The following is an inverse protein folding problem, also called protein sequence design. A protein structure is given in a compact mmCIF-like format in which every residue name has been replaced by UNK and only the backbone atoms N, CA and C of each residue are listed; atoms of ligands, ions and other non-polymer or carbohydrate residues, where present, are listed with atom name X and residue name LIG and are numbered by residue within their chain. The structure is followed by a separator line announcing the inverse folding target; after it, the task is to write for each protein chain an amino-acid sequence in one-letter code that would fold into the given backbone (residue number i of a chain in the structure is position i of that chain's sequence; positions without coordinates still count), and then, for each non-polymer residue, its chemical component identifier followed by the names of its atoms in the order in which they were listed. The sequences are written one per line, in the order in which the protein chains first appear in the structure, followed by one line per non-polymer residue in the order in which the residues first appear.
data_IF_948484556284
#
_entry.id   IF_948484556284
#
_cell.length_a   1.000
_cell.length_b   1.000
_cell.length_c   1.000
_cell.angle_alpha   90.00
_cell.angle_beta   90.00
_cell.angle_gamma   90.00
#
_symmetry.space_group_name_H-M   'P 1'
#
loop_
_entity.id
_entity.type
_entity.pdbx_description
1 polymer ?
#
# COMPACT_ATOMS: atom_id res chain seq x y z
N UNK A 1 27.37 -7.62 -3.51
CA UNK A 1 26.14 -6.65 -4.26
C UNK A 1 25.52 -5.62 -3.20
N UNK A 2 25.72 -4.40 -4.01
CA UNK A 2 24.47 -3.52 -3.64
C UNK A 2 23.41 -3.55 -3.91
N UNK A 3 22.40 -3.54 -3.71
CA UNK A 3 20.51 -3.24 -3.88
C UNK A 3 20.24 -2.03 -2.88
N UNK A 4 19.14 -1.35 -4.06
CA UNK A 4 18.13 -0.29 -3.44
C UNK A 4 16.92 -0.64 -2.97
N UNK A 5 16.91 0.10 -1.52
CA UNK A 5 15.05 -0.20 -1.36
C UNK A 5 14.29 1.17 -1.83
N UNK A 6 13.03 0.56 -2.28
CA UNK A 6 12.24 1.68 -3.00
C UNK A 6 11.24 1.36 -1.87
N UNK A 7 10.43 2.55 -1.27
CA UNK A 7 9.76 2.63 -0.59
C UNK A 7 8.99 3.44 -1.14
N UNK A 8 7.47 2.83 -1.52
CA UNK A 8 6.17 3.45 -1.88
C UNK A 8 4.80 3.96 -1.00
N UNK A 9 4.94 5.07 -0.81
CA UNK A 9 3.56 5.59 0.18
C UNK A 9 2.82 6.25 -0.24
N UNK A 10 1.18 5.29 -0.07
CA UNK A 10 0.17 6.35 -0.57
C UNK A 10 -0.22 7.17 0.22
N UNK A 11 -0.86 8.10 0.08
CA UNK A 11 -1.54 9.62 0.79
C UNK A 11 -1.85 8.84 2.11
N UNK A 12 -0.78 9.91 3.08
CA UNK A 12 -1.17 9.42 4.35
C UNK A 12 -0.58 7.67 4.93
N UNK A 13 -0.20 7.31 3.87
CA UNK A 13 0.92 5.87 4.83
C UNK A 13 1.78 6.60 5.33
N UNK A 14 2.44 5.67 6.56
CA UNK A 14 3.89 6.21 6.99
C UNK A 14 4.72 5.64 6.32
N UNK A 15 6.18 5.82 6.00
CA UNK A 15 6.69 5.26 5.38
C UNK A 15 7.10 3.78 5.75
N UNK A 16 6.87 2.96 6.98
CA UNK A 16 7.23 1.93 7.52
C UNK A 16 5.98 0.76 6.79
N UNK A 17 4.71 1.51 6.41
CA UNK A 17 4.03 1.04 5.75
C UNK A 17 3.83 0.81 4.47
N UNK A 18 4.37 2.04 3.71
CA UNK A 18 4.64 1.48 2.57
C UNK A 18 4.86 0.17 2.03
N UNK A 19 4.72 0.15 0.61
CA UNK A 19 5.42 -1.16 -0.12
C UNK A 19 6.90 -0.90 -0.86
N UNK A 20 7.60 -1.86 -0.41
CA UNK A 20 8.84 -2.30 -0.43
C UNK A 20 9.54 -2.97 -1.34
N UNK A 21 9.89 -2.25 -2.63
CA UNK A 21 10.59 -2.87 -3.55
C UNK A 21 12.24 -3.02 -3.57
N UNK A 22 12.65 -3.81 -3.88
CA UNK A 22 14.09 -4.02 -4.30
C UNK A 22 14.53 -3.90 -5.48
N UNK A 23 15.79 -2.96 -5.74
CA UNK A 23 16.18 -2.96 -7.45
C UNK A 23 17.85 -3.29 -7.02
N UNK A 24 18.23 -3.41 -8.24
CA UNK A 24 19.73 -4.25 -7.93
C UNK A 24 20.44 -2.73 -9.21
N UNK A 25 19.30 -2.04 -10.09
CA UNK A 25 19.56 -1.53 -11.25
C UNK A 25 19.36 0.35 -10.88
N UNK A 26 19.62 0.67 -9.62
CA UNK A 26 19.17 1.99 -9.28
C UNK A 26 20.36 1.59 -8.09
N UNK A 27 21.60 2.47 -8.48
CA UNK A 27 22.66 2.99 -7.56
C UNK A 27 22.82 4.11 -7.08
N UNK A 28 22.74 5.19 -7.85
CA UNK A 28 23.07 6.61 -7.33
C UNK A 28 21.58 7.49 -7.37
N UNK A 29 22.01 8.95 -7.42
CA UNK A 29 20.44 9.29 -6.97
C UNK A 29 19.76 9.48 -8.26
N UNK A 30 20.90 9.68 -9.75
CA UNK A 30 20.17 10.42 -11.14
C UNK A 30 19.36 9.22 -11.49
N UNK A 31 19.87 8.20 -11.41
CA UNK A 31 19.02 6.74 -11.28
C UNK A 31 17.34 6.92 -10.37
N UNK A 32 17.79 7.13 -9.20
CA UNK A 32 16.49 7.13 -8.24
C UNK A 32 15.55 8.09 -8.80
N UNK A 33 15.70 9.28 -9.60
CA UNK A 33 15.52 10.22 -9.86
C UNK A 33 14.27 9.89 -10.70
N UNK A 34 15.18 9.63 -11.90
CA UNK A 34 15.10 9.04 -13.27
C UNK A 34 13.61 7.94 -12.65
N UNK A 35 13.94 6.96 -12.23
CA UNK A 35 12.98 5.98 -11.89
C UNK A 35 11.62 6.40 -10.77
N UNK A 36 11.71 7.75 -10.36
CA UNK A 36 10.71 8.20 -9.31
C UNK A 36 9.50 9.03 -10.59
N UNK A 37 10.34 9.66 -11.19
CA UNK A 37 9.62 10.43 -12.80
C UNK A 37 9.01 9.59 -13.42
N UNK A 38 9.25 8.78 -13.63
CA UNK A 38 8.59 7.64 -14.83
C UNK A 38 7.61 6.92 -13.83
N UNK A 39 7.57 6.25 -12.35
CA UNK A 39 6.59 5.75 -11.24
C UNK A 39 5.37 6.87 -11.76
N UNK A 40 5.68 7.97 -11.20
CA UNK A 40 4.74 9.06 -10.57
C UNK A 40 4.10 9.40 -12.16
N UNK A 41 4.61 9.39 -13.14
CA UNK A 41 4.10 9.50 -14.73
C UNK A 41 2.83 8.72 -14.80
N UNK A 42 3.36 7.24 -14.37
CA UNK A 42 2.21 6.10 -15.04
C UNK A 42 1.36 5.41 -13.65
N UNK A 43 1.47 5.50 -12.25
CA UNK A 43 1.16 5.76 -11.12
C UNK A 43 1.29 6.95 -10.17
N UNK A 44 -0.41 7.25 -10.19
CA UNK A 44 -0.82 8.22 -9.59
C UNK A 44 -1.46 8.79 -8.06
N UNK A 45 -1.65 6.91 -7.52
CA UNK A 45 -2.03 6.49 -6.13
C UNK A 45 -0.96 6.70 -5.52
N UNK A 46 0.48 6.93 -5.78
CA UNK A 46 1.87 6.89 -4.95
C UNK A 46 2.15 8.11 -4.90
N UNK A 47 2.10 9.04 -3.17
CA UNK A 47 2.23 10.05 -3.03
C UNK A 47 3.93 10.25 -2.77
N UNK A 48 4.65 9.16 -2.13
CA UNK A 48 5.99 9.25 -1.64
C UNK A 48 6.83 8.33 -2.29
N UNK A 49 8.07 8.72 -2.41
CA UNK A 49 8.98 7.31 -2.75
C UNK A 49 10.24 7.55 -2.19
N UNK A 50 11.03 6.57 -1.62
CA UNK A 50 12.04 6.78 -0.90
C UNK A 50 12.95 5.95 -1.50
N UNK A 51 14.32 6.22 -1.70
CA UNK A 51 15.36 5.25 -2.06
C UNK A 51 16.35 5.21 -0.82
N UNK A 52 16.55 4.18 -0.15
CA UNK A 52 17.96 3.75 0.30
C UNK A 52 18.52 2.69 -0.45
N UNK A 53 20.03 3.14 -0.49
CA UNK A 53 21.07 2.42 -0.69
C UNK A 53 21.62 1.02 0.81
N UNK A 54 21.26 0.49 0.74
CA UNK A 54 21.42 -0.87 1.59
C UNK A 54 22.95 -1.82 0.66
N UNK A 55 24.08 -1.45 1.80
CA UNK A 55 25.28 -2.19 1.66
C UNK A 55 25.19 -3.85 1.59
N UNK A 56 25.79 -4.76 1.52
CA UNK A 56 26.00 -5.97 2.34
C UNK A 56 26.48 -6.11 3.77
N UNK A 57 26.95 -4.94 4.49
CA UNK A 57 27.27 -5.24 5.31
C UNK A 57 26.03 -4.56 6.32
N UNK A 58 25.04 -4.13 5.72
CA UNK A 58 23.72 -3.57 6.75
C UNK A 58 23.98 -2.32 7.06
N UNK A 59 24.83 -1.20 6.13
CA UNK A 59 24.44 0.06 6.32
C UNK A 59 23.21 0.45 5.29
N UNK A 60 22.77 1.57 5.63
CA UNK A 60 21.65 1.97 4.74
C UNK A 60 22.01 3.37 4.50
N UNK A 61 21.76 3.90 3.65
CA UNK A 61 21.81 5.17 3.20
C UNK A 61 20.46 5.92 2.15
N UNK A 62 19.20 6.92 2.98
CA UNK A 62 19.13 7.54 1.47
C UNK A 62 18.99 7.79 0.73
N UNK A 63 19.43 7.77 -0.53
CA UNK A 63 20.05 8.39 -1.74
C UNK A 63 19.19 9.59 -2.79
N UNK A 64 17.91 9.24 -2.27
CA UNK A 64 16.49 10.17 -2.97
C UNK A 64 15.65 9.85 -2.29
N UNK A 65 14.74 10.91 -2.19
CA UNK A 65 13.02 11.11 -1.79
C UNK A 65 12.47 12.14 -2.56
N UNK A 66 11.10 11.44 -3.27
CA UNK A 66 10.09 11.96 -4.67
C UNK A 66 9.09 12.27 -3.36
N UNK A 67 8.54 13.52 -3.64
CA UNK A 67 6.85 13.50 -3.27
C UNK A 67 6.68 13.98 -4.51
N UNK A 68 5.24 13.28 -5.11
CA UNK A 68 4.53 13.00 -6.13
C UNK A 68 3.37 14.32 -5.70
N UNK A 69 3.24 15.34 -6.09
CA UNK A 69 1.77 16.29 -6.34
C UNK A 69 0.54 15.78 -6.78
N UNK A 70 0.65 15.27 -7.40
CA UNK A 70 -0.56 14.98 -8.20
C UNK A 70 -0.97 13.53 -7.05
N UNK A 71 -0.73 13.01 -6.55
CA UNK A 71 -1.02 12.04 -5.75
C UNK A 71 -2.48 11.79 -4.72
N UNK A 72 -3.53 11.24 -5.68
CA UNK A 72 -4.60 10.80 -4.99
C UNK A 72 -5.87 12.49 -5.65
N UNK A 73 -4.80 13.03 -6.69
CA UNK A 73 -5.23 13.93 -7.47
C UNK A 73 -6.30 13.11 -9.13
N UNK A 74 -6.09 11.76 -9.06
CA UNK A 74 -6.58 10.98 -10.35
C UNK A 74 -7.93 10.58 -9.85
N UNK A 75 -8.99 10.22 -11.16
CA UNK A 75 -9.80 9.76 -10.59
C UNK A 75 -9.71 8.62 -10.38
N UNK A 76 -10.62 7.74 -9.27
CA UNK A 76 -10.51 6.12 -9.04
C UNK A 76 -10.37 5.37 -10.86
N UNK A 77 -9.10 4.55 -11.47
CA UNK A 77 -9.19 4.21 -12.31
C UNK A 77 -10.09 2.86 -12.18
N UNK A 78 -11.57 3.13 -12.85
CA UNK A 78 -12.10 1.96 -13.05
C UNK A 78 -11.31 0.51 -13.46
N UNK A 79 -10.87 -0.20 -12.24
CA UNK A 79 -10.08 -1.49 -12.99
C UNK A 79 -11.53 -1.81 -14.28
N UNK A 80 -11.06 -1.93 -15.37
CA UNK A 80 -11.90 -3.32 -16.06
C UNK A 80 -11.25 -4.04 -16.07
N UNK A 81 -11.02 -5.05 -15.27
CA UNK A 81 -11.61 -6.42 -15.10
C UNK A 81 -11.85 -6.86 -13.61
N UNK A 82 -13.37 -6.75 -13.46
CA UNK A 82 -14.24 -7.29 -12.71
C UNK A 82 -14.13 -8.77 -13.32
N UNK A 83 -13.08 -9.62 -12.26
CA UNK A 83 -13.11 -10.66 -11.77
C UNK A 83 -14.73 -10.48 -10.95
N UNK A 84 -15.74 -11.51 -11.05
CA UNK A 84 -16.81 -11.18 -9.91
C UNK A 84 -16.23 -11.55 -8.89
N UNK A 85 -16.00 -11.03 -8.01
CA UNK A 85 -15.57 -11.22 -6.79
C UNK A 85 -16.81 -11.87 -5.93
N UNK A 86 -16.76 -12.96 -5.54
CA UNK A 86 -17.87 -13.63 -5.02
C UNK A 86 -18.42 -12.76 -3.59
N UNK A 87 -19.79 -12.62 -3.70
CA UNK A 87 -20.30 -12.27 -2.63
C UNK A 87 -20.12 -13.02 -1.80
N UNK A 88 -19.32 -12.97 -0.71
CA UNK A 88 -19.46 -13.45 0.93
C UNK A 88 -21.01 -13.62 1.58
N UNK A 89 -21.43 -14.37 1.24
CA UNK A 89 -23.02 -14.33 1.48
C UNK A 89 -23.01 -13.78 3.36
N UNK A 90 -23.90 -12.94 3.76
CA UNK A 90 -23.66 -12.84 5.21
C UNK A 90 -23.77 -13.79 5.95
N UNK A 91 -23.29 -14.13 7.32
CA UNK A 91 -23.31 -15.36 7.76
C UNK A 91 -24.54 -15.03 8.12
N UNK A 92 -25.56 -16.09 8.89
CA UNK A 92 -26.60 -16.12 9.08
C UNK A 92 -26.78 -15.89 10.73
N UNK A 93 -27.58 -14.75 10.60
CA UNK A 93 -27.49 -13.95 12.41
C UNK A 93 -27.96 -15.11 13.25
N UNK A 94 -26.66 -15.46 14.13
CA UNK A 94 -27.00 -16.84 15.40
C UNK A 94 -27.95 -15.82 16.42
N UNK A 95 -28.98 -16.27 16.49
CA UNK A 95 -29.84 -15.88 17.63
C UNK A 95 -28.59 -16.20 18.93
N UNK A 96 -28.24 -14.88 19.82
CA UNK A 96 -27.33 -14.80 20.82
C UNK A 96 -28.48 -15.68 22.14
N UNK A 97 -27.49 -16.11 23.41
CA UNK A 97 -28.15 -16.99 24.05
C UNK A 97 -28.80 -15.95 25.57
N UNK A 98 -28.73 -14.54 25.17
CA UNK A 98 -29.54 -14.03 25.80
C UNK A 98 -31.03 -13.83 25.12
N UNK A 99 -31.68 -14.07 23.80
CA UNK A 99 -32.56 -14.52 23.39
C UNK A 99 -33.79 -16.06 23.97
N UNK A 100 -32.47 -16.40 24.36
CA UNK A 100 -33.06 -17.82 24.63
C UNK A 100 -33.44 -17.87 26.08
N UNK A 101 -32.76 -17.16 26.85
CA UNK A 101 -33.01 -16.73 28.50
C UNK A 101 -34.11 -15.83 28.23
N UNK A 102 -34.93 -14.89 27.71
CA UNK A 102 -35.72 -14.05 27.79
C UNK A 102 -36.91 -14.81 27.61
N UNK A 103 -36.71 -15.85 26.31
CA UNK A 103 -37.89 -16.84 25.89
C UNK A 103 -38.19 -18.01 27.26
N UNK A 104 -37.35 -18.43 27.57
CA UNK A 104 -37.75 -19.14 28.84
C UNK A 104 -37.95 -18.31 29.87
N UNK A 105 -37.94 -16.81 30.67
CA UNK A 105 -38.38 -16.05 31.52
C UNK A 105 -40.19 -15.87 31.19
N UNK A 106 -40.40 -15.83 29.98
CA UNK A 106 -42.33 -15.83 30.04
C UNK A 106 -42.34 -14.25 29.63
N UNK A 107 -41.72 -13.03 29.55
CA UNK A 107 -41.79 -11.65 29.26
C UNK A 107 -42.24 -11.81 27.70
N UNK A 108 -43.47 -11.29 27.02
CA UNK A 108 -43.60 -10.07 26.45
C UNK A 108 -43.51 -9.14 25.43
#
# INVERSE_FOLDING_TARGET
MTATEIYLCKPGQALKEGRIEMSHDINDKEDAKADAERRCKYDTSTERIAYYHVSESGSFRCIYTHTNPNAGKAPPKSSAFDDPKPKKKAPPRKKTAWEKFLSALGLK
#
